data_IF_567192697888
#
_entry.id   IF_567192697888
#
_cell.length_a   1.000
_cell.length_b   1.000
_cell.length_c   1.000
_cell.angle_alpha   90.00
_cell.angle_beta   90.00
_cell.angle_gamma   90.00
#
_symmetry.space_group_name_H-M   'P 1'
#
loop_
_entity.id
_entity.type
_entity.pdbx_description
1 polymer ?
#
# COMPACT_ATOMS: atom_id res chain seq x y z
N UNK A 1 2.79 15.01 16.02
CA UNK A 1 3.64 14.13 16.68
C UNK A 1 2.72 13.90 18.43
N UNK A 2 1.39 12.79 18.07
CA UNK A 2 1.03 12.31 19.40
C UNK A 2 1.10 10.46 18.92
N UNK A 3 2.03 9.68 19.29
CA UNK A 3 2.73 8.16 19.27
C UNK A 3 2.49 7.90 20.69
N UNK A 4 1.52 7.55 21.37
CA UNK A 4 1.76 7.05 22.42
C UNK A 4 1.08 5.93 22.72
N UNK A 5 0.66 5.33 21.85
CA UNK A 5 -0.16 3.92 21.37
C UNK A 5 0.15 3.33 20.09
N UNK A 6 1.11 2.61 20.05
CA UNK A 6 1.20 1.62 18.82
C UNK A 6 2.48 0.54 19.30
N UNK A 7 1.65 -0.57 19.60
CA UNK A 7 2.82 -1.62 20.25
C UNK A 7 4.01 -2.19 19.20
N UNK A 8 5.18 -2.55 19.48
CA UNK A 8 6.41 -2.33 19.13
C UNK A 8 6.69 -3.28 17.55
N UNK A 9 5.47 -3.31 16.96
CA UNK A 9 5.88 -4.26 15.01
C UNK A 9 4.67 -3.52 14.28
N UNK A 10 4.06 -2.47 14.50
CA UNK A 10 2.87 -1.96 14.07
C UNK A 10 3.25 -1.81 12.52
N UNK A 11 2.68 -2.88 11.90
CA UNK A 11 3.00 -2.39 9.64
C UNK A 11 2.13 -1.06 9.61
N UNK A 12 2.78 0.07 8.80
CA UNK A 12 1.90 1.30 8.78
C UNK A 12 1.44 0.78 6.81
N UNK A 13 -0.35 1.32 7.22
CA UNK A 13 -0.63 1.13 5.76
C UNK A 13 -0.54 2.53 4.80
N UNK A 14 0.44 2.12 3.76
CA UNK A 14 0.44 3.40 2.93
C UNK A 14 -0.15 3.28 1.58
N UNK A 15 -0.50 4.32 1.15
CA UNK A 15 -1.11 4.20 -0.16
C UNK A 15 -0.83 5.69 -0.92
N UNK A 16 -0.32 5.34 -2.41
CA UNK A 16 -0.01 6.52 -3.23
C UNK A 16 -1.30 6.27 -4.16
N UNK A 17 -1.37 7.57 -4.85
CA UNK A 17 -2.80 7.19 -5.68
C UNK A 17 -2.14 6.69 -7.03
N UNK A 18 -2.54 5.30 -7.39
CA UNK A 18 -1.79 4.77 -8.27
C UNK A 18 -2.05 5.12 -9.53
N UNK A 19 -2.86 5.49 -9.89
CA UNK A 19 -2.92 7.02 -10.97
C UNK A 19 -1.41 7.58 -11.67
N UNK A 20 -0.62 7.94 -10.42
CA UNK A 20 0.05 8.80 -9.93
C UNK A 20 1.48 8.02 -9.93
N UNK A 21 1.69 7.32 -8.75
CA UNK A 21 3.11 6.92 -8.24
C UNK A 21 2.66 5.65 -9.13
N UNK A 22 1.86 4.74 -9.31
CA UNK A 22 2.05 3.13 -9.54
C UNK A 22 2.37 2.43 -8.17
N UNK A 23 1.68 2.90 -7.01
CA UNK A 23 2.36 2.73 -5.28
C UNK A 23 0.39 2.04 -4.98
N UNK A 24 0.41 0.65 -4.79
CA UNK A 24 -0.74 0.09 -4.32
C UNK A 24 -1.06 0.14 -2.94
N UNK A 25 -2.11 0.08 -2.14
CA UNK A 25 -2.27 0.04 -0.83
C UNK A 25 -1.41 -0.96 -0.19
N UNK A 26 -0.92 -1.18 0.71
CA UNK A 26 0.15 -1.98 1.06
C UNK A 26 0.90 -1.64 2.38
N UNK A 27 0.88 -2.50 3.64
CA UNK A 27 1.76 -2.31 4.37
C UNK A 27 3.33 -2.66 4.50
N UNK A 28 4.03 -1.06 5.48
CA UNK A 28 4.95 -1.05 5.01
C UNK A 28 5.95 -1.05 6.73
N UNK A 29 6.89 -1.33 6.92
CA UNK A 29 7.34 -0.94 8.29
C UNK A 29 8.03 0.26 8.19
N UNK A 30 7.61 0.86 9.89
CA UNK A 30 7.98 2.68 10.05
C UNK A 30 9.07 3.01 9.61
N UNK A 31 10.04 1.83 10.25
CA UNK A 31 11.87 2.23 9.62
C UNK A 31 11.94 2.25 8.44
N UNK A 32 11.50 1.92 7.55
CA UNK A 32 11.84 2.25 5.95
C UNK A 32 11.26 3.34 5.50
N UNK A 33 10.28 4.03 6.17
CA UNK A 33 9.40 5.05 6.18
C UNK A 33 9.98 6.75 6.37
N UNK A 34 10.96 7.88 5.88
CA UNK A 34 11.34 8.89 5.80
C UNK A 34 9.98 10.18 6.14
N UNK A 35 9.60 10.13 7.24
CA UNK A 35 8.34 11.48 7.36
C UNK A 35 8.85 13.20 7.39
N UNK A 36 7.99 12.96 5.90
CA UNK A 36 7.72 14.39 5.61
C UNK A 36 7.15 15.68 6.20
N UNK A 37 7.63 16.74 6.64
CA UNK A 37 6.78 17.82 6.83
C UNK A 37 5.31 18.34 5.84
N UNK A 38 5.29 17.68 4.87
CA UNK A 38 4.28 17.67 4.12
C UNK A 38 2.86 16.94 4.77
N UNK A 39 1.80 17.86 5.43
CA UNK A 39 0.46 16.91 5.51
C UNK A 39 -0.59 16.94 4.36
N UNK A 40 -1.21 16.05 4.29
CA UNK A 40 -2.36 15.85 3.30
C UNK A 40 -3.90 15.80 4.05
N UNK A 41 -4.88 16.54 3.97
CA UNK A 41 -6.00 16.20 4.45
C UNK A 41 -6.64 15.28 4.01
N UNK A 42 -7.08 13.73 4.92
CA UNK A 42 -7.15 12.58 4.81
C UNK A 42 -9.03 12.34 5.77
N UNK A 43 -9.23 13.26 6.20
CA UNK A 43 -10.88 13.46 6.53
C UNK A 43 -11.67 12.72 5.99
N UNK A 44 -11.39 12.73 4.33
CA UNK A 44 -12.83 12.00 3.37
C UNK A 44 -12.27 10.48 2.88
N UNK A 45 -10.90 9.81 3.63
CA UNK A 45 -10.67 8.90 3.32
C UNK A 45 -11.25 7.93 4.14
N UNK A 46 -11.95 6.82 4.06
CA UNK A 46 -12.58 5.97 4.51
C UNK A 46 -11.38 4.77 4.80
N UNK A 47 -10.94 4.11 6.45
CA UNK A 47 -9.43 3.74 6.03
C UNK A 47 -10.55 2.06 6.88
N UNK A 48 -11.54 2.73 7.28
CA UNK A 48 -12.06 1.21 8.46
C UNK A 48 -11.88 -0.07 7.92
N UNK A 49 -11.87 0.15 6.37
CA UNK A 49 -11.96 -1.90 5.99
C UNK A 49 -10.35 -2.43 5.63
N UNK A 50 -9.33 -1.47 6.12
CA UNK A 50 -7.96 -1.87 5.78
C UNK A 50 -6.92 -2.25 7.15
N UNK A 51 -8.06 -3.34 7.69
CA UNK A 51 -7.18 -3.73 9.27
C UNK A 51 -6.28 -5.21 8.57
N UNK A 52 -5.55 -5.78 10.05
CA UNK A 52 -4.62 -6.64 9.14
C UNK A 52 -4.90 -7.77 8.30
N UNK A 53 -6.59 -8.39 8.65
CA UNK A 53 -7.07 -9.59 7.93
C UNK A 53 -7.21 -9.01 6.64
N UNK A 54 -7.20 -8.06 6.46
CA UNK A 54 -7.55 -7.45 4.62
C UNK A 54 -5.91 -7.53 4.33
N UNK A 55 -5.04 -7.76 4.93
CA UNK A 55 -3.59 -8.28 4.18
C UNK A 55 -2.94 -9.07 4.43
N UNK A 56 -4.09 -10.27 5.39
CA UNK A 56 -3.50 -11.72 5.35
C UNK A 56 -3.60 -12.35 4.23
N UNK A 57 -2.15 -13.12 3.89
CA UNK A 57 -2.52 -13.83 2.74
C UNK A 57 -3.02 -15.01 3.20
N UNK A 58 -4.47 -15.58 2.17
CA UNK A 58 -5.04 -16.88 1.68
C UNK A 58 -3.62 -18.07 2.11
N UNK A 59 -3.25 -18.82 3.46
CA UNK A 59 -2.90 -19.93 3.78
C UNK A 59 -3.23 -21.23 2.43
N UNK A 60 -2.47 -21.16 1.23
CA UNK A 60 -2.80 -22.61 0.76
C UNK A 60 -2.84 -23.59 1.68
N UNK A 61 -3.60 -24.63 2.05
CA UNK A 61 -3.56 -25.67 3.02
C UNK A 61 -2.80 -26.55 2.19
N UNK A 62 -1.50 -27.08 2.98
CA UNK A 62 -0.15 -27.40 2.18
C UNK A 62 -1.08 -29.36 1.52
N UNK A 63 -1.30 -29.34 0.54
CA UNK A 63 -1.68 -30.68 -0.47
C UNK A 63 -0.59 -31.27 0.23
N UNK A 64 -0.55 -32.69 0.62
CA UNK A 64 0.84 -33.28 0.41
C UNK A 64 0.97 -33.61 -0.98
N UNK A 65 1.88 -33.16 -1.65
CA UNK A 65 2.10 -33.02 -3.34
C UNK A 65 3.28 -33.96 -3.36
N UNK A 66 2.92 -35.17 -4.08
CA UNK A 66 3.94 -36.04 -4.93
C UNK A 66 4.37 -35.28 -5.99
N UNK A 67 6.09 -35.81 -5.71
CA UNK A 67 7.20 -35.10 -6.56
C UNK A 67 6.81 -34.75 -8.01
N UNK A 68 6.70 -33.24 -8.43
CA UNK A 68 6.56 -33.34 -9.67
C UNK A 68 5.44 -31.91 -9.95
N UNK A 69 4.67 -31.76 -9.09
CA UNK A 69 3.67 -30.63 -9.54
C UNK A 69 3.93 -28.98 -8.71
N UNK A 70 5.19 -29.19 -7.82
CA UNK A 70 5.32 -28.18 -6.67
C UNK A 70 5.84 -26.42 -8.10
N UNK A 71 6.30 -26.71 -9.06
CA UNK A 71 6.75 -26.01 -9.74
C UNK A 71 5.27 -24.78 -10.91
N UNK A 72 5.00 -25.92 -10.89
CA UNK A 72 3.66 -25.15 -11.81
C UNK A 72 2.46 -24.22 -11.14
N UNK A 73 2.18 -24.86 -9.90
CA UNK A 73 1.22 -24.35 -9.02
C UNK A 73 1.80 -22.83 -8.29
N UNK A 74 2.94 -22.58 -8.50
CA UNK A 74 3.50 -21.10 -7.78
C UNK A 74 3.49 -20.13 -8.86
N UNK A 75 2.88 -20.71 -10.68
CA UNK A 75 3.49 -19.68 -11.54
C UNK A 75 2.06 -19.16 -11.41
N UNK A 76 0.42 -20.14 -11.28
CA UNK A 76 -0.29 -19.31 -11.16
C UNK A 76 -1.10 -19.04 -10.02
N UNK A 77 -0.62 -19.28 -8.94
CA UNK A 77 -0.87 -18.11 -7.25
C UNK A 77 -0.32 -16.72 -7.28
N UNK A 78 0.77 -16.61 -8.36
CA UNK A 78 1.01 -15.08 -8.68
C UNK A 78 0.13 -14.03 -9.14
N UNK A 79 -0.85 -14.61 -10.05
CA UNK A 79 -0.49 -13.88 -10.93
C UNK A 79 -2.42 -12.84 -10.98
N UNK A 80 -3.15 -13.32 -9.99
CA UNK A 80 -4.44 -11.75 -10.04
C UNK A 80 -4.28 -11.99 -8.51
N UNK A 81 -4.03 -10.52 -8.81
CA UNK A 81 -4.73 -9.76 -7.19
C UNK A 81 -6.42 -10.29 -7.51
N UNK A 82 -6.48 -9.81 -6.30
CA UNK A 82 -8.23 -10.12 -6.42
C UNK A 82 -8.91 -8.69 -6.51
N UNK A 83 -10.11 -8.74 -7.24
CA UNK A 83 -10.78 -7.32 -7.68
C UNK A 83 -10.82 -6.68 -7.31
N UNK A 84 -11.70 -7.27 -5.86
CA UNK A 84 -11.98 -6.05 -4.64
C UNK A 84 -10.87 -5.19 -4.07
N UNK A 85 -9.44 -5.68 -4.16
CA UNK A 85 -8.64 -4.37 -4.23
C UNK A 85 -8.21 -3.67 -4.98
N UNK A 86 -8.71 -4.06 -6.40
CA UNK A 86 -8.45 -2.59 -7.28
C UNK A 86 -9.42 -1.57 -7.00
N UNK A 87 -11.11 -2.11 -6.71
CA UNK A 87 -11.92 -1.00 -6.37
C UNK A 87 -11.72 -0.67 -4.92
N UNK A 88 -11.53 -0.99 -4.43
CA UNK A 88 -10.85 -0.50 -3.13
C UNK A 88 -9.58 0.68 -2.85
N UNK A 89 -8.95 0.31 -4.37
CA UNK A 89 -7.59 1.37 -4.64
C UNK A 89 -8.39 2.73 -5.07
N UNK A 90 -9.40 2.12 -5.87
CA UNK A 90 -10.14 3.21 -6.79
C UNK A 90 -10.64 4.23 -5.91
N UNK A 91 -11.49 3.71 -5.00
CA UNK A 91 -12.79 4.54 -4.05
C UNK A 91 -11.32 5.05 -3.21
N UNK A 92 -10.58 4.73 -2.35
CA UNK A 92 -9.54 5.65 -1.95
C UNK A 92 -8.58 6.39 -2.21
N UNK A 93 -8.34 5.86 -4.06
CA UNK A 93 -7.60 6.95 -4.81
C UNK A 93 -8.40 8.21 -5.22
N UNK A 94 -9.71 8.49 -5.74
CA UNK A 94 -10.67 9.36 -5.75
C UNK A 94 -10.64 10.06 -4.98
N UNK A 95 -10.44 10.24 -3.49
CA UNK A 95 -10.43 10.95 -2.15
C UNK A 95 -9.50 11.65 -2.32
N UNK A 96 -7.92 10.72 -2.33
CA UNK A 96 -6.87 11.15 -2.04
C UNK A 96 -6.51 12.29 -3.33
N UNK A 97 -7.05 11.74 -4.40
CA UNK A 97 -6.26 13.06 -5.40
C UNK A 97 -6.97 14.13 -5.27
N UNK A 98 -8.36 14.38 -5.06
CA UNK A 98 -8.78 15.33 -4.85
C UNK A 98 -8.20 16.26 -3.69
N UNK A 99 -7.67 15.62 -2.45
CA UNK A 99 -6.69 16.75 -1.93
C UNK A 99 -5.35 16.73 -2.03
N UNK A 100 -4.64 16.00 -3.04
CA UNK A 100 -3.23 15.86 -3.46
C UNK A 100 -3.43 17.35 -4.43
N UNK A 101 -4.65 17.29 -5.47
CA UNK A 101 -4.56 18.26 -6.00
C UNK A 101 -4.84 19.53 -5.69
N UNK A 102 -5.52 19.11 -4.62
CA UNK A 102 -5.25 20.85 -3.66
C UNK A 102 -4.28 21.62 -3.22
N UNK A 103 -2.80 20.84 -3.39
CA UNK A 103 -1.64 21.23 -2.75
C UNK A 103 -0.85 21.17 -4.13
N UNK A 104 -0.28 22.89 -4.40
CA UNK A 104 0.48 23.15 -5.87
C UNK A 104 1.77 22.18 -5.89
N UNK A 105 2.04 21.66 -6.66
CA UNK A 105 3.46 20.65 -7.13
C UNK A 105 3.25 19.23 -6.33
N UNK A 106 2.16 19.16 -5.59
CA UNK A 106 2.62 17.88 -4.97
C UNK A 106 2.40 16.65 -5.52
N UNK A 107 1.17 16.69 -6.87
CA UNK A 107 0.92 15.65 -8.04
C UNK A 107 2.33 15.26 -8.80
N UNK A 108 3.19 15.83 -8.61
CA UNK A 108 4.48 15.78 -9.80
C UNK A 108 5.61 15.75 -8.65
N UNK A 109 5.50 16.14 -7.08
CA UNK A 109 6.37 15.95 -6.08
C UNK A 109 6.35 13.81 -6.46
N UNK A 110 5.22 13.63 -5.77
CA UNK A 110 4.52 12.38 -5.40
C UNK A 110 5.30 11.29 -6.69
N UNK A 111 5.04 11.87 -8.03
CA UNK A 111 5.09 10.70 -9.11
C UNK A 111 7.14 10.46 -9.28
N UNK A 112 7.47 11.48 -8.98
CA UNK A 112 8.89 12.13 -8.71
C UNK A 112 9.90 10.61 -7.71
N UNK A 113 10.83 10.41 -7.99
CA UNK A 113 11.61 9.21 -7.04
C UNK A 113 12.54 10.15 -5.97
N UNK A 114 12.50 9.76 -5.31
CA UNK A 114 13.67 10.26 -4.35
C UNK A 114 14.61 9.63 -4.35
N UNK A 115 16.10 10.30 -4.94
CA UNK A 115 17.68 10.05 -4.81
C UNK A 115 18.44 11.02 -4.27
N UNK A 116 19.35 10.52 -3.67
CA UNK A 116 20.51 11.72 -3.41
C UNK A 116 21.43 11.32 -4.66
N UNK A 117 21.60 12.95 -5.11
CA UNK A 117 23.39 12.94 -5.62
C UNK A 117 24.22 12.93 -5.03
N UNK A 118 25.41 12.87 -5.52
CA UNK A 118 26.72 13.32 -5.30
C UNK A 118 27.01 15.02 -4.89
N UNK A 119 26.90 14.89 -4.02
CA UNK A 119 27.39 17.01 -4.03
C UNK A 119 28.88 17.02 -4.11
#
# INVERSE_FOLDING_TARGET
VDALSTELFALSTVTGPFKINGVPIRRVNQTYVIATSTKVDISGVDVSKFDDKYFAREKKQKVKKTGGELFETEKEASKSLPDFKKDDQKAVDAALIKAIKAVPELKAYLGARFSLRDG
#
